data_IF_399462542303
#
_entry.id   IF_399462542303
#
_cell.length_a   1.000
_cell.length_b   1.000
_cell.length_c   1.000
_cell.angle_alpha   90.00
_cell.angle_beta   90.00
_cell.angle_gamma   90.00
#
_symmetry.space_group_name_H-M   'P 1'
#
loop_
_entity.id
_entity.type
_entity.pdbx_description
1 polymer ?
#
# COMPACT_ATOMS: atom_id res chain seq x y z
N UNK A 1 -6.75 -11.51 15.82
CA UNK A 1 -6.42 -10.00 15.69
C UNK A 1 -6.67 -9.30 14.14
N UNK A 2 -5.54 -10.06 12.92
CA UNK A 2 -5.47 -9.32 12.05
C UNK A 2 -6.92 -9.33 10.98
N UNK A 3 -7.72 -10.12 11.23
CA UNK A 3 -9.13 -10.21 10.59
C UNK A 3 -9.85 -8.99 10.93
N UNK A 4 -9.81 -8.33 12.24
CA UNK A 4 -10.60 -8.01 12.81
C UNK A 4 -10.19 -6.78 12.72
N UNK A 5 -8.57 -6.54 12.65
CA UNK A 5 -8.29 -5.00 11.76
C UNK A 5 -8.62 -5.03 10.34
N UNK A 6 -8.13 -5.72 9.43
CA UNK A 6 -8.52 -5.91 7.82
C UNK A 6 -10.29 -5.40 8.30
N UNK A 7 -11.10 -5.83 8.92
CA UNK A 7 -12.69 -5.80 8.61
C UNK A 7 -12.58 -4.59 9.07
N UNK A 8 -12.20 -3.40 9.64
CA UNK A 8 -12.30 -2.49 10.48
C UNK A 8 -11.70 -1.21 9.88
N UNK A 9 -10.81 -1.41 9.17
CA UNK A 9 -9.58 -0.34 8.27
C UNK A 9 -10.70 0.44 7.66
N UNK A 10 -11.54 -0.30 6.67
CA UNK A 10 -12.40 0.93 5.81
C UNK A 10 -13.12 1.61 6.49
N UNK A 11 -13.32 1.26 7.69
CA UNK A 11 -14.37 2.58 8.30
C UNK A 11 -13.77 3.43 9.00
N UNK A 12 -12.30 3.55 9.49
CA UNK A 12 -11.31 4.36 9.83
C UNK A 12 -10.93 5.63 8.93
N UNK A 13 -10.68 4.48 7.38
CA UNK A 13 -10.30 5.60 6.41
C UNK A 13 -11.73 6.13 5.99
N UNK A 14 -12.66 5.86 5.44
CA UNK A 14 -14.47 6.48 5.51
C UNK A 14 -14.76 7.53 6.07
N UNK A 15 -13.96 7.70 7.63
CA UNK A 15 -14.32 8.96 8.24
C UNK A 15 -13.10 9.85 8.82
N UNK A 16 -12.87 10.73 7.92
CA UNK A 16 -11.54 11.39 7.79
C UNK A 16 -11.84 12.56 9.82
N UNK A 17 -10.15 12.44 10.09
CA UNK A 17 -9.67 12.84 11.54
C UNK A 17 -8.96 13.38 10.95
N UNK A 18 -8.25 14.21 11.78
CA UNK A 18 -6.99 15.11 12.38
C UNK A 18 -5.70 14.20 12.62
N UNK A 19 -6.14 13.54 13.30
CA UNK A 19 -5.52 12.00 14.06
C UNK A 19 -5.22 10.66 12.86
N UNK A 20 -4.43 10.24 12.54
CA UNK A 20 -3.98 9.11 11.53
C UNK A 20 -4.26 7.84 12.04
N UNK A 21 -4.84 7.46 11.28
CA UNK A 21 -5.61 5.98 10.91
C UNK A 21 -5.23 4.91 11.69
N UNK A 22 -3.60 4.59 11.44
CA UNK A 22 -3.02 3.92 12.15
C UNK A 22 -3.16 4.22 13.78
N UNK A 23 -3.16 5.62 14.12
CA UNK A 23 -2.86 5.82 16.21
C UNK A 23 -4.24 5.94 16.41
N UNK A 24 -5.44 5.54 15.27
CA UNK A 24 -7.06 5.52 15.80
C UNK A 24 -7.77 4.30 15.91
N UNK A 25 -6.72 3.36 15.12
CA UNK A 25 -6.99 1.83 14.78
C UNK A 25 -6.29 1.83 16.05
N UNK A 26 -5.21 1.75 16.50
CA UNK A 26 -4.67 1.56 18.04
C UNK A 26 -5.39 1.85 18.81
N UNK A 27 -6.07 2.96 19.45
CA UNK A 27 -6.78 3.31 19.94
C UNK A 27 -8.25 2.50 20.27
N UNK A 28 -8.59 2.23 19.18
CA UNK A 28 -9.52 1.35 19.11
C UNK A 28 -9.16 -0.42 19.81
N UNK A 29 -8.21 -0.98 19.19
CA UNK A 29 -7.75 -2.02 20.01
C UNK A 29 -7.62 -2.35 21.40
N UNK A 30 -6.75 -0.82 22.10
CA UNK A 30 -6.40 -0.61 23.56
C UNK A 30 -7.70 -0.48 24.33
N UNK A 31 -8.69 0.52 23.97
CA UNK A 31 -9.80 0.66 24.81
C UNK A 31 -10.94 -0.09 24.62
N UNK A 32 -11.30 -0.81 23.37
CA UNK A 32 -11.93 -2.11 22.95
C UNK A 32 -11.71 -3.26 23.80
N UNK A 33 -10.50 -3.42 24.08
CA UNK A 33 -9.65 -4.50 24.58
C UNK A 33 -10.03 -5.79 23.64
N UNK A 34 -9.51 -5.14 21.76
CA UNK A 34 -9.91 -5.91 21.13
C UNK A 34 -11.06 -6.10 20.51
N UNK A 35 -12.08 -5.19 20.87
CA UNK A 35 -13.47 -6.00 20.69
C UNK A 35 -13.85 -6.77 21.53
N UNK A 36 -13.56 -6.90 23.02
CA UNK A 36 -13.84 -8.27 23.64
C UNK A 36 -14.47 -7.68 25.20
N UNK A 37 -14.13 -6.12 25.18
CA UNK A 37 -14.45 -4.94 26.46
C UNK A 37 -16.21 -4.87 26.72
N UNK A 38 -16.24 -5.32 28.24
CA UNK A 38 -17.93 -5.09 28.52
C UNK A 38 -18.48 -4.05 28.13
N UNK A 39 -17.61 -3.25 27.70
CA UNK A 39 -18.31 -1.75 27.32
C UNK A 39 -18.40 -1.64 26.03
N UNK A 40 -17.25 -2.29 25.08
CA UNK A 40 -17.49 -2.39 23.69
C UNK A 40 -18.99 -3.36 23.43
N UNK A 41 -19.02 -4.40 23.57
CA UNK A 41 -19.85 -5.11 23.77
C UNK A 41 -21.59 -4.61 23.62
N UNK A 42 -21.69 -3.89 25.07
CA UNK A 42 -23.31 -3.56 25.07
C UNK A 42 -23.65 -2.48 24.83
N UNK A 43 -22.97 -1.52 24.16
CA UNK A 43 -22.83 -0.22 23.55
C UNK A 43 -22.07 0.31 22.73
N UNK A 44 -21.47 -0.62 21.78
CA UNK A 44 -20.54 -0.15 20.83
C UNK A 44 -19.50 1.06 20.63
N UNK A 45 -19.14 1.33 21.97
CA UNK A 45 -18.47 2.39 22.39
C UNK A 45 -16.88 1.60 22.13
N UNK A 46 -16.36 1.77 21.40
CA UNK A 46 -14.89 1.28 20.89
C UNK A 46 -13.64 1.88 21.46
N UNK A 47 -13.42 3.26 22.06
CA UNK A 47 -13.28 4.16 22.28
C UNK A 47 -13.22 4.67 23.95
N UNK A 48 -13.82 3.80 24.57
CA UNK A 48 -14.02 4.48 25.82
C UNK A 48 -14.46 6.21 26.00
N UNK A 49 -14.93 6.73 25.52
CA UNK A 49 -15.29 8.04 25.31
C UNK A 49 -16.83 8.34 26.00
N UNK A 50 -15.59 9.14 27.31
CA UNK A 50 -17.44 9.73 28.44
C UNK A 50 -18.63 10.32 28.03
N UNK A 51 -19.81 9.93 28.38
CA UNK A 51 -20.66 10.94 27.92
C UNK A 51 -20.34 12.49 28.63
N UNK A 52 -20.16 13.16 27.99
CA UNK A 52 -20.09 14.77 28.66
C UNK A 52 -20.36 15.53 27.47
N UNK A 53 -20.95 16.88 27.97
CA UNK A 53 -21.05 17.70 27.10
C UNK A 53 -20.11 18.02 25.54
N UNK A 54 -20.70 18.24 24.42
CA UNK A 54 -21.94 18.25 24.21
C UNK A 54 -22.93 16.99 23.46
N UNK A 55 -22.48 15.79 23.85
CA UNK A 55 -22.85 14.83 23.79
C UNK A 55 -24.22 14.80 24.11
N UNK A 56 -25.65 14.56 23.55
CA UNK A 56 -26.74 14.45 23.93
C UNK A 56 -27.48 13.03 23.12
N UNK A 57 -26.53 12.17 22.75
CA UNK A 57 -26.84 10.67 22.25
C UNK A 57 -27.25 9.52 23.70
N UNK A 58 -27.62 8.50 23.39
CA UNK A 58 -27.27 7.36 24.63
C UNK A 58 -26.54 7.46 25.17
N UNK A 59 -26.74 6.59 26.62
CA UNK A 59 -25.29 7.00 27.44
C UNK A 59 -25.45 5.25 28.17
N UNK A 60 -24.17 4.77 29.04
CA UNK A 60 -24.48 3.55 29.52
C UNK A 60 -23.39 3.62 30.80
N UNK A 61 -23.86 3.53 31.83
CA UNK A 61 -23.18 3.91 33.24
C UNK A 61 -22.14 2.23 33.31
N UNK A 62 -20.99 2.58 33.00
CA UNK A 62 -19.81 1.18 33.26
C UNK A 62 -18.92 1.95 34.10
N UNK A 63 -18.56 0.99 35.27
CA UNK A 63 -17.87 1.21 36.33
C UNK A 63 -15.94 0.70 36.26
N UNK A 64 -15.33 1.18 36.04
CA UNK A 64 -13.71 1.24 35.76
C UNK A 64 -12.96 1.23 37.17
N UNK A 65 -12.45 0.54 37.65
CA UNK A 65 -10.98 0.56 38.58
C UNK A 65 -10.12 1.77 38.15
N UNK A 66 -10.80 2.61 39.34
CA UNK A 66 -9.59 4.08 38.93
C UNK A 66 -7.99 3.92 39.86
N UNK A 67 -7.18 4.92 39.47
CA UNK A 67 -5.64 4.35 39.86
C UNK A 67 -6.00 4.66 41.77
N UNK A 68 -6.69 5.01 42.34
CA UNK A 68 -7.05 4.44 43.69
C UNK A 68 -7.35 3.51 44.21
N UNK A 69 -7.96 2.25 43.19
CA UNK A 69 -8.19 0.90 43.10
C UNK A 69 -9.59 0.88 43.79
N UNK A 70 -10.28 2.15 43.85
CA UNK A 70 -11.77 1.88 43.62
C UNK A 70 -12.63 1.93 42.57
N UNK A 71 -13.85 1.44 42.18
CA UNK A 71 -15.21 1.30 40.99
C UNK A 71 -15.59 2.61 41.43
N UNK A 72 -15.27 3.05 40.16
CA UNK A 72 -16.03 4.47 39.78
C UNK A 72 -17.04 4.33 39.21
N UNK A 73 -18.28 4.41 39.30
CA UNK A 73 -19.20 4.75 37.58
C UNK A 73 -19.24 5.74 37.21
N UNK A 74 -18.69 5.79 35.84
CA UNK A 74 -18.62 6.41 34.65
C UNK A 74 -20.19 6.15 33.79
N UNK A 75 -20.64 7.72 33.30
CA UNK A 75 -21.53 6.99 31.47
C UNK A 75 -20.28 7.76 30.66
N UNK A 76 -20.69 6.57 29.61
CA UNK A 76 -19.85 6.59 28.09
C UNK A 76 -21.23 6.74 27.21
N UNK A 77 -20.32 7.08 26.17
CA UNK A 77 -21.43 7.14 24.92
C UNK A 77 -22.08 5.58 24.34
N UNK A 78 -23.28 5.77 24.13
CA UNK A 78 -23.52 4.13 23.23
C UNK A 78 -24.27 4.67 21.85
N UNK A 79 -23.61 3.85 21.42
CA UNK A 79 -23.71 3.88 19.74
C UNK A 79 -24.72 2.91 19.05
N UNK A 80 -25.46 2.94 17.69
CA UNK A 80 -26.07 1.92 17.61
C UNK A 80 -24.91 0.32 16.43
N UNK A 81 -24.06 1.31 16.39
CA UNK A 81 -22.80 0.72 15.57
C UNK A 81 -21.17 1.05 16.07
N UNK A 82 -20.75 0.13 15.42
CA UNK A 82 -19.17 0.43 15.26
C UNK A 82 -19.08 1.64 14.52
N UNK A 83 -19.36 1.22 13.27
CA UNK A 83 -19.70 2.49 12.69
C UNK A 83 -19.52 3.79 13.36
N UNK A 84 -21.40 4.00 13.57
CA UNK A 84 -21.23 4.78 14.41
C UNK A 84 -20.19 5.78 15.73
N UNK A 85 -19.93 4.54 16.20
CA UNK A 85 -18.45 4.82 17.26
C UNK A 85 -17.35 5.48 16.20
N UNK A 86 -16.63 4.95 15.11
CA UNK A 86 -15.65 5.66 14.86
C UNK A 86 -15.91 6.89 13.94
N UNK A 87 -17.37 6.61 13.14
CA UNK A 87 -17.54 8.31 12.96
C UNK A 87 -17.43 9.24 14.35
N UNK A 88 -17.79 8.98 15.21
CA UNK A 88 -17.93 9.96 16.22
C UNK A 88 -16.84 10.57 16.89
N UNK A 89 -15.69 9.27 16.87
CA UNK A 89 -14.43 9.46 16.98
C UNK A 89 -13.48 9.81 16.25
N UNK A 90 -13.89 10.11 14.57
CA UNK A 90 -12.92 10.92 13.94
C UNK A 90 -13.56 12.39 14.09
N UNK A 91 -14.23 13.02 14.80
CA UNK A 91 -14.28 14.26 15.12
C UNK A 91 -14.35 14.48 16.39
N UNK A 92 -13.84 13.59 17.13
CA UNK A 92 -13.79 13.94 18.71
C UNK A 92 -12.67 14.87 19.21
N UNK A 93 -11.90 14.97 18.29
CA UNK A 93 -10.42 15.30 18.57
C UNK A 93 -11.07 17.18 18.41
N UNK A 94 -11.73 17.45 17.38
CA UNK A 94 -12.19 18.94 16.77
C UNK A 94 -13.45 18.97 17.28
N UNK A 95 -14.18 18.63 17.85
CA UNK A 95 -15.66 18.82 18.62
C UNK A 95 -16.06 19.23 19.26
N UNK A 96 -14.47 20.31 19.78
CA UNK A 96 -14.79 21.80 20.42
C UNK A 96 -13.56 22.82 20.00
N UNK A 97 -13.57 23.93 20.21
CA UNK A 97 -12.32 24.89 20.24
C UNK A 97 -11.42 24.04 21.67
N UNK A 98 -11.80 23.61 22.39
CA UNK A 98 -10.84 23.26 23.53
C UNK A 98 -10.40 22.08 22.98
N UNK A 99 -11.05 20.90 22.50
CA UNK A 99 -10.52 20.01 22.07
C UNK A 99 -9.02 20.25 21.13
N UNK A 100 -9.81 20.80 20.04
CA UNK A 100 -9.12 21.20 19.12
C UNK A 100 -7.62 22.06 18.97
N UNK A 101 -7.87 22.80 19.92
CA UNK A 101 -6.63 24.32 19.74
C UNK A 101 -5.64 23.84 21.17
N UNK A 102 -6.75 23.41 22.53
CA UNK A 102 -6.18 23.12 23.78
C UNK A 102 -5.61 21.44 24.22
N UNK A 103 -6.76 20.40 24.49
CA UNK A 103 -6.29 19.50 24.61
C UNK A 103 -5.42 18.58 23.90
N UNK A 104 -5.67 18.68 22.41
CA UNK A 104 -5.33 17.36 21.59
C UNK A 104 -4.50 17.81 20.41
N UNK A 105 -4.57 19.55 20.85
CA UNK A 105 -3.46 20.54 19.64
C UNK A 105 -2.07 20.05 19.16
N UNK A 106 -1.49 19.28 20.30
CA UNK A 106 -0.29 18.80 20.35
C UNK A 106 -0.35 17.65 18.87
N UNK A 107 -1.13 16.62 19.57
CA UNK A 107 -1.62 15.64 18.75
C UNK A 107 -2.13 15.92 17.44
N UNK A 108 -2.86 17.03 16.99
CA UNK A 108 -3.26 17.83 15.85
C UNK A 108 -2.26 17.89 15.26
N UNK A 109 -1.21 18.59 15.91
CA UNK A 109 -0.47 18.87 15.19
C UNK A 109 1.11 18.32 14.79
N UNK A 110 1.51 17.05 15.23
CA UNK A 110 1.59 16.22 15.62
C UNK A 110 2.34 15.61 13.91
N UNK A 111 3.77 15.56 13.44
CA UNK A 111 3.93 15.27 12.24
C UNK A 111 3.95 13.69 11.84
N UNK A 112 4.16 12.75 13.17
CA UNK A 112 4.25 11.19 12.77
C UNK A 112 3.19 10.53 13.98
N UNK A 113 3.11 9.42 14.04
CA UNK A 113 2.25 8.61 14.60
C UNK A 113 3.24 8.39 15.81
N UNK A 114 3.87 8.43 16.19
CA UNK A 114 5.01 8.66 17.51
C UNK A 114 4.40 9.71 18.04
N UNK A 115 4.52 10.87 17.93
CA UNK A 115 4.71 12.11 18.24
C UNK A 115 2.42 12.27 18.61
N UNK A 116 1.86 12.02 17.96
CA UNK A 116 0.39 11.76 17.82
C UNK A 116 0.26 10.67 19.37
N UNK A 117 0.67 9.58 19.25
CA UNK A 117 0.22 8.92 20.60
C UNK A 117 0.83 9.22 21.87
N UNK A 118 2.32 9.93 22.08
CA UNK A 118 2.94 10.34 23.02
C UNK A 118 2.27 11.42 23.50
N UNK A 119 1.69 12.25 22.13
CA UNK A 119 0.79 13.59 23.16
C UNK A 119 -0.61 12.96 23.33
N UNK A 120 -1.03 11.88 23.19
CA UNK A 120 -2.34 11.53 23.65
C UNK A 120 -2.01 11.09 25.23
N UNK A 121 -1.10 10.40 25.99
CA UNK A 121 -0.46 10.07 27.12
C UNK A 121 -0.95 11.39 28.26
N UNK A 122 -1.83 11.00 29.36
CA UNK A 122 -2.23 11.42 30.25
C UNK A 122 -3.25 12.43 29.97
N UNK A 123 -3.88 12.77 28.32
CA UNK A 123 -4.68 13.54 27.88
C UNK A 123 -5.75 12.97 27.63
N UNK A 124 -5.89 11.66 26.91
CA UNK A 124 -6.98 11.46 26.22
C UNK A 124 -7.25 9.57 27.31
N UNK A 125 -6.40 9.18 27.92
CA UNK A 125 -5.89 8.64 28.94
C UNK A 125 -5.30 8.87 29.92
N UNK A 126 -5.47 8.89 31.15
CA UNK A 126 -4.96 8.98 32.85
C UNK A 126 -3.89 8.26 32.78
N UNK A 127 -3.72 7.03 31.91
CA UNK A 127 -2.54 6.12 32.20
C UNK A 127 -1.00 6.90 31.25
N UNK A 128 -0.14 6.71 32.16
CA UNK A 128 1.50 7.44 31.86
C UNK A 128 2.31 6.54 30.72
N UNK A 129 1.64 5.17 30.78
CA UNK A 129 2.00 4.35 29.19
C UNK A 129 1.44 4.73 28.47
N UNK A 130 0.69 5.34 27.94
CA UNK A 130 -0.55 4.82 27.12
C UNK A 130 -0.02 5.49 25.56
N UNK A 131 0.95 6.08 25.28
CA UNK A 131 1.50 6.75 23.83
C UNK A 131 1.85 5.28 23.89
N UNK A 132 2.93 4.36 24.42
CA UNK A 132 3.99 3.74 24.16
C UNK A 132 3.22 2.06 23.83
N UNK A 133 1.95 2.33 24.51
CA UNK A 133 1.01 0.95 24.37
C UNK A 133 0.35 1.46 22.95
N UNK A 134 -0.11 2.42 22.27
CA UNK A 134 -0.34 3.06 21.53
C UNK A 134 0.37 2.32 19.96
N UNK A 135 1.83 2.57 20.27
CA UNK A 135 3.06 2.90 19.53
C UNK A 135 3.31 1.31 18.74
N UNK A 136 3.42 0.66 20.65
CA UNK A 136 3.19 -0.86 20.34
C UNK A 136 2.65 -1.75 19.82
N UNK A 137 1.09 -1.27 19.82
CA UNK A 137 -0.21 -2.00 18.86
C UNK A 137 0.13 -1.57 17.36
N UNK A 138 0.36 -0.36 16.82
CA UNK A 138 0.71 0.09 15.86
C UNK A 138 1.45 -0.64 14.83
N UNK A 139 3.11 -0.93 15.51
CA UNK A 139 4.15 -1.35 15.45
C UNK A 139 3.56 -3.06 15.01
N UNK A 140 3.34 -3.63 15.97
CA UNK A 140 2.90 -5.21 16.07
C UNK A 140 2.41 -5.48 14.66
N UNK A 141 1.24 -4.61 14.67
CA UNK A 141 -0.09 -4.85 13.66
C UNK A 141 0.27 -4.27 12.11
N UNK A 142 1.57 -3.62 11.86
CA UNK A 142 1.95 -2.27 10.96
C UNK A 142 0.55 -1.26 10.38
N UNK A 143 -0.03 -0.99 11.82
CA UNK A 143 -1.15 0.01 10.89
C UNK A 143 -0.55 0.95 10.16
N UNK A 144 0.56 1.16 10.06
CA UNK A 144 0.66 2.52 9.56
C UNK A 144 0.38 2.24 7.91
N UNK A 145 0.37 1.14 7.34
CA UNK A 145 -0.21 0.48 6.38
C UNK A 145 -1.35 1.05 5.72
N UNK A 146 -2.35 1.63 7.05
CA UNK A 146 -3.91 1.91 6.53
C UNK A 146 -4.25 3.59 7.06
N UNK A 147 -2.62 4.06 7.41
CA UNK A 147 -2.80 5.43 7.37
C UNK A 147 -2.76 6.34 5.87
N UNK A 148 -2.43 5.59 4.91
CA UNK A 148 -3.58 6.01 3.32
C UNK A 148 -4.48 6.44 3.37
N UNK A 149 -4.83 7.90 3.96
CA UNK A 149 -6.00 8.38 3.09
C UNK A 149 -6.30 7.83 1.64
N UNK A 150 -7.07 7.52 1.31
CA UNK A 150 -7.73 6.74 -0.69
C UNK A 150 -6.28 7.53 -1.37
N UNK A 151 -5.44 6.40 -1.34
CA UNK A 151 -4.39 6.74 -2.03
C UNK A 151 -4.34 7.10 -3.20
N UNK A 152 -4.54 8.20 -4.11
CA UNK A 152 -4.79 8.58 -5.71
C UNK A 152 -4.55 7.19 -6.29
N UNK A 153 -5.41 6.61 -6.98
CA UNK A 153 -5.64 5.67 -7.52
C UNK A 153 -4.15 5.27 -8.01
N UNK A 154 -3.72 3.85 -7.75
CA UNK A 154 -2.17 3.65 -7.96
C UNK A 154 -1.79 4.07 -8.87
N UNK A 155 -0.73 5.14 -8.85
CA UNK A 155 -0.48 5.10 -10.72
C UNK A 155 -0.55 4.47 -11.78
N UNK A 156 -0.78 5.13 -12.59
CA UNK A 156 -0.89 3.85 -13.63
C UNK A 156 -0.60 4.87 -15.32
N UNK A 157 0.37 3.99 -15.80
CA UNK A 157 0.53 4.95 -16.98
C UNK A 157 -0.84 5.47 -18.17
N UNK A 158 -0.21 5.78 -19.07
CA UNK A 158 -1.65 6.10 -19.98
C UNK A 158 -1.28 4.96 -20.65
N UNK A 159 -2.03 3.95 -21.13
CA UNK A 159 -2.27 2.83 -21.31
C UNK A 159 -3.29 2.80 -22.48
N UNK A 160 -2.60 2.47 -24.40
CA UNK A 160 -3.05 2.71 -25.45
C UNK A 160 -3.00 1.06 -25.63
N UNK A 161 -4.51 0.35 -25.83
CA UNK A 161 -4.08 -1.16 -26.15
C UNK A 161 -5.22 -1.12 -27.56
N UNK A 162 -3.62 -1.00 -28.69
CA UNK A 162 -3.86 -1.08 -29.81
C UNK A 162 -3.64 -2.95 -30.46
N UNK A 163 -3.87 -4.01 -29.64
CA UNK A 163 -3.85 -5.21 -30.10
C UNK A 163 -4.22 -5.41 -31.39
N UNK A 164 -5.80 -4.81 -31.99
CA UNK A 164 -6.14 -5.02 -33.06
C UNK A 164 -5.62 -4.30 -34.68
N UNK A 165 -4.26 -3.77 -33.93
CA UNK A 165 -3.50 -2.94 -34.98
C UNK A 165 -2.20 -3.01 -34.96
N UNK A 166 -1.88 -4.20 -34.40
CA UNK A 166 -0.74 -4.58 -34.40
C UNK A 166 -0.03 -5.41 -35.90
N UNK A 167 1.30 -5.51 -36.16
CA UNK A 167 1.73 -6.25 -37.07
C UNK A 167 1.23 -7.84 -37.21
N UNK A 168 0.71 -8.48 -37.73
CA UNK A 168 0.25 -9.93 -37.73
C UNK A 168 -0.43 -10.54 -36.59
N UNK A 169 -1.15 -9.35 -36.38
CA UNK A 169 -2.83 -9.91 -35.53
C UNK A 169 -2.58 -10.69 -33.96
N UNK A 170 -3.24 -10.87 -33.63
CA UNK A 170 -3.59 -11.51 -32.06
C UNK A 170 -3.72 -13.19 -31.77
N UNK A 171 -3.06 -13.88 -32.30
CA UNK A 171 -2.74 -15.61 -32.28
C UNK A 171 -2.90 -15.83 -31.19
N UNK A 172 -2.87 -16.83 -30.50
CA UNK A 172 -2.76 -17.65 -29.53
C UNK A 172 -1.49 -18.76 -29.85
N UNK A 173 -0.25 -18.60 -30.05
CA UNK A 173 0.70 -19.38 -30.41
C UNK A 173 1.86 -20.35 -28.91
N UNK A 174 1.27 -19.65 -27.94
CA UNK A 174 1.67 -20.36 -26.47
C UNK A 174 0.94 -20.39 -25.14
N UNK A 175 0.82 -21.31 -24.54
CA UNK A 175 -0.02 -21.07 -22.99
C UNK A 175 0.81 -20.18 -22.29
N UNK A 176 0.04 -19.08 -21.60
CA UNK A 176 0.94 -18.47 -20.68
C UNK A 176 1.66 -18.52 -20.15
N UNK A 177 1.67 -20.26 -19.14
CA UNK A 177 2.68 -20.94 -18.26
C UNK A 177 4.42 -21.10 -19.06
N UNK A 178 3.77 -20.96 -20.50
CA UNK A 178 5.56 -21.00 -21.18
C UNK A 178 6.02 -19.99 -21.11
N UNK A 179 5.44 -18.84 -20.13
CA UNK A 179 6.19 -17.63 -20.25
C UNK A 179 7.06 -17.82 -18.54
N UNK A 180 8.16 -17.63 -19.32
CA UNK A 180 9.03 -17.77 -17.68
C UNK A 180 10.25 -16.14 -17.70
N UNK A 181 10.37 -15.70 -18.35
CA UNK A 181 11.46 -13.88 -18.47
C UNK A 181 10.44 -13.20 -19.07
N UNK A 182 10.84 -12.03 -18.09
CA UNK A 182 10.19 -10.75 -18.82
C UNK A 182 11.81 -10.20 -19.36
N UNK A 183 11.45 -9.49 -20.59
CA UNK A 183 12.89 -8.77 -21.35
C UNK A 183 13.17 -7.74 -21.52
N UNK A 184 13.59 -6.72 -20.66
CA UNK A 184 14.08 -5.44 -21.49
C UNK A 184 14.62 -4.90 -22.23
N UNK A 185 14.17 -4.16 -23.23
CA UNK A 185 14.51 -3.57 -24.73
C UNK A 185 14.59 -2.17 -24.53
N UNK A 186 15.63 -1.55 -25.46
CA UNK A 186 14.70 -0.56 -26.03
C UNK A 186 14.81 -0.39 -27.56
N UNK A 187 14.19 0.71 -28.26
CA UNK A 187 14.17 0.39 -29.60
C UNK A 187 15.57 0.38 -30.52
N UNK A 188 16.46 0.87 -29.92
CA UNK A 188 17.59 1.74 -30.44
C UNK A 188 17.22 2.94 -31.63
N UNK A 189 16.58 3.60 -31.32
CA UNK A 189 16.12 4.69 -31.77
C UNK A 189 16.40 6.28 -30.66
N UNK A 190 16.87 7.24 -30.73
CA UNK A 190 16.77 8.35 -29.78
C UNK A 190 15.37 8.57 -29.69
N UNK A 191 15.32 8.86 -28.47
CA UNK A 191 14.05 9.13 -27.74
C UNK A 191 13.44 10.81 -28.60
N UNK A 192 14.51 11.67 -29.02
CA UNK A 192 14.69 12.50 -29.49
C UNK A 192 13.65 12.70 -30.74
N UNK A 193 13.53 11.54 -31.56
CA UNK A 193 12.84 10.89 -32.87
C UNK A 193 11.01 10.96 -32.66
N UNK A 194 11.10 10.70 -31.44
CA UNK A 194 9.72 10.73 -30.88
C UNK A 194 8.75 9.16 -31.54
N UNK A 195 9.62 8.89 -32.51
CA UNK A 195 8.72 7.47 -33.19
C UNK A 195 8.17 6.73 -31.81
N UNK A 196 6.95 5.77 -33.20
CA UNK A 196 5.81 5.58 -32.67
C UNK A 196 6.11 4.50 -32.70
N UNK A 197 5.31 2.94 -32.32
CA UNK A 197 5.20 1.74 -32.29
C UNK A 197 4.94 1.68 -34.17
N UNK A 198 4.50 2.31 -34.88
CA UNK A 198 4.15 1.42 -35.53
C UNK A 198 5.26 2.36 -36.85
N UNK A 199 6.20 3.40 -36.34
CA UNK A 199 7.47 3.35 -37.60
C UNK A 199 8.17 2.25 -37.13
N UNK A 200 8.23 1.20 -36.07
CA UNK A 200 8.98 0.53 -36.10
C UNK A 200 8.51 -0.87 -36.88
N UNK A 201 7.26 -1.22 -36.43
CA UNK A 201 6.66 -2.16 -37.27
C UNK A 201 6.17 -2.26 -38.75
N UNK A 202 6.64 -0.75 -39.32
CA UNK A 202 7.02 -0.34 -40.78
C UNK A 202 8.03 -0.25 -41.38
N UNK A 203 9.09 -0.65 -40.23
CA UNK A 203 10.67 -0.68 -40.60
C UNK A 203 10.84 -2.17 -40.44
N UNK A 204 10.27 -2.92 -39.51
CA UNK A 204 10.07 -4.56 -39.45
C UNK A 204 9.96 -4.86 -40.66
N UNK A 205 8.57 -4.80 -41.35
CA UNK A 205 7.74 -5.13 -42.00
C UNK A 205 8.79 -4.93 -43.78
N UNK A 206 8.86 -3.73 -43.56
CA UNK A 206 9.44 -3.38 -45.32
C UNK A 206 11.14 -3.87 -45.34
N UNK A 207 11.82 -3.74 -44.33
CA UNK A 207 13.42 -3.85 -44.18
C UNK A 207 13.92 -5.15 -43.38
N UNK A 208 13.33 -5.86 -42.84
CA UNK A 208 13.53 -7.10 -42.56
C UNK A 208 12.54 -7.82 -42.63
N UNK A 209 11.94 -7.65 -43.38
CA UNK A 209 10.59 -8.72 -43.70
C UNK A 209 9.58 -9.37 -42.50
N UNK A 210 9.53 -8.87 -41.60
CA UNK A 210 8.81 -9.31 -40.28
C UNK A 210 7.12 -9.60 -40.60
N UNK A 211 6.81 -10.59 -40.37
CA UNK A 211 5.40 -10.73 -40.53
C UNK A 211 4.97 -10.40 -38.99
N UNK A 212 5.10 -10.04 -37.99
CA UNK A 212 4.84 -9.54 -36.70
C UNK A 212 5.87 -8.73 -36.06
N UNK A 213 5.44 -7.64 -35.11
CA UNK A 213 6.64 -7.08 -34.62
C UNK A 213 7.30 -7.78 -33.08
N UNK A 214 8.05 -7.10 -32.43
CA UNK A 214 9.33 -7.93 -31.36
C UNK A 214 8.81 -6.99 -30.27
N UNK A 215 7.99 -6.35 -29.56
CA UNK A 215 7.34 -6.06 -28.13
C UNK A 215 6.30 -6.11 -28.11
N UNK A 216 5.38 -7.03 -26.84
CA UNK A 216 4.26 -7.11 -26.45
C UNK A 216 4.08 -5.73 -25.82
N UNK A 217 4.68 -4.81 -25.32
CA UNK A 217 4.62 -3.58 -24.64
C UNK A 217 5.67 -2.72 -25.04
N UNK A 218 5.26 -1.30 -25.83
CA UNK A 218 6.03 -0.45 -25.99
C UNK A 218 5.81 0.88 -25.06
N UNK A 219 7.08 1.62 -24.93
CA UNK A 219 6.96 2.73 -24.18
C UNK A 219 7.27 4.00 -25.53
N UNK A 220 6.35 4.95 -25.22
CA UNK A 220 7.28 5.75 -26.30
C UNK A 220 8.17 7.30 -25.64
N UNK A 221 8.36 8.32 -26.08
CA UNK A 221 8.91 9.22 -25.87
C UNK A 221 8.47 9.91 -24.44
N UNK A 222 7.47 10.09 -24.43
CA UNK A 222 6.84 10.66 -23.27
C UNK A 222 6.23 9.59 -22.00
N UNK A 223 6.55 8.50 -22.20
CA UNK A 223 6.30 7.43 -20.96
C UNK A 223 4.83 6.77 -21.76
N UNK A 224 3.82 6.74 -22.42
CA UNK A 224 2.77 6.25 -23.11
C UNK A 224 3.24 4.67 -23.13
N UNK A 225 2.52 3.92 -22.45
CA UNK A 225 2.66 2.44 -22.67
C UNK A 225 1.46 1.99 -23.82
N UNK A 226 2.12 1.42 -24.95
CA UNK A 226 1.14 0.95 -25.91
C UNK A 226 1.01 -1.03 -26.13
N UNK A 227 0.29 -1.52 -25.76
CA UNK A 227 -0.20 -2.69 -25.72
C UNK A 227 -0.30 -3.04 -26.87
N UNK A 228 0.47 -3.93 -27.71
CA UNK A 228 0.64 -4.45 -28.78
C UNK A 228 0.28 -5.48 -29.51
N UNK A 229 0.56 -6.58 -28.39
CA UNK A 229 -0.17 -8.32 -28.31
C UNK A 229 -0.43 -8.65 -27.29
N UNK A 230 -1.23 -9.69 -26.84
CA UNK A 230 -1.78 -11.01 -26.09
C UNK A 230 -0.54 -11.40 -25.41
N UNK A 231 -0.40 -11.73 -24.40
CA UNK A 231 0.85 -12.57 -23.77
C UNK A 231 0.77 -13.87 -24.71
N UNK A 232 0.02 -14.39 -25.13
CA UNK A 232 0.03 -16.36 -25.49
C UNK A 232 0.65 -15.90 -27.55
N UNK A 233 0.59 -14.23 -27.70
CA UNK A 233 1.29 -13.81 -29.17
C UNK A 233 2.52 -14.30 -28.55
N UNK A 234 3.12 -15.04 -29.76
CA UNK A 234 4.62 -14.77 -29.58
C UNK A 234 5.38 -13.71 -30.46
N UNK A 235 6.07 -12.91 -29.79
CA UNK A 235 6.81 -11.31 -30.58
C UNK A 235 8.40 -12.03 -31.12
N UNK A 236 8.87 -11.30 -32.38
CA UNK A 236 10.12 -11.22 -32.36
C UNK A 236 11.00 -10.03 -31.86
N UNK A 237 11.20 -10.58 -30.23
CA UNK A 237 11.99 -9.57 -29.46
C UNK A 237 13.49 -10.08 -29.36
N UNK A 238 13.32 -11.55 -29.11
CA UNK A 238 14.83 -12.55 -28.68
C UNK A 238 14.74 -13.76 -29.80
N UNK A 239 15.53 -13.76 -30.46
CA UNK A 239 16.34 -14.67 -31.15
C UNK A 239 16.16 -16.07 -30.61
N UNK A 240 15.53 -17.54 -30.65
CA UNK A 240 15.77 -18.04 -30.32
C UNK A 240 14.81 -18.35 -28.68
N UNK A 241 14.47 -17.35 -28.07
CA UNK A 241 14.13 -17.49 -26.28
C UNK A 241 12.45 -16.74 -26.81
N UNK A 242 12.12 -16.45 -28.04
CA UNK A 242 11.01 -15.30 -28.64
C UNK A 242 9.66 -16.25 -27.45
N UNK A 243 9.91 -17.71 -27.55
CA UNK A 243 8.72 -18.65 -26.73
C UNK A 243 8.35 -18.88 -25.53
N UNK A 244 9.26 -18.84 -25.28
CA UNK A 244 9.62 -18.33 -23.52
C UNK A 244 9.42 -17.06 -22.92
N UNK A 245 9.51 -15.99 -23.40
CA UNK A 245 9.62 -14.45 -23.20
C UNK A 245 8.43 -13.97 -23.61
N UNK A 246 8.44 -12.59 -21.87
CA UNK A 246 7.27 -11.55 -22.64
C UNK A 246 8.24 -10.21 -22.74
N UNK A 247 8.05 -9.06 -23.43
CA UNK A 247 9.33 -7.69 -24.24
C UNK A 247 8.65 -6.95 -24.24
N UNK A 248 9.41 -6.16 -23.23
CA UNK A 248 8.55 -4.43 -22.78
C UNK A 248 10.12 -4.11 -23.64
N UNK A 249 9.34 -2.80 -24.41
CA UNK A 249 10.59 -2.22 -24.86
C UNK A 249 10.35 -0.40 -25.31
N UNK A 250 11.29 0.36 -24.56
CA UNK A 250 11.31 1.54 -24.33
C UNK A 250 11.95 2.27 -25.80
N UNK A 251 11.31 3.60 -25.95
CA UNK A 251 12.32 4.55 -27.26
C UNK A 251 13.14 5.35 -26.60
N UNK A 252 14.21 4.81 -26.84
CA UNK A 252 15.76 5.28 -26.47
C UNK A 252 16.78 4.26 -26.93
N UNK A 253 17.78 4.77 -27.02
CA UNK A 253 19.31 4.23 -27.99
C UNK A 253 20.04 3.83 -26.65
N UNK A 254 20.01 4.56 -25.35
CA UNK A 254 21.14 4.19 -24.19
C UNK A 254 20.72 4.36 -22.65
N UNK A 255 21.13 3.77 -22.05
CA UNK A 255 20.89 3.90 -20.73
C UNK A 255 20.53 5.58 -20.34
N UNK A 256 21.20 6.75 -20.90
CA UNK A 256 21.13 8.03 -20.27
C UNK A 256 20.19 8.78 -21.23
N UNK A 257 19.06 8.03 -22.24
CA UNK A 257 18.53 8.29 -23.22
C UNK A 257 17.19 8.20 -22.69
N UNK A 258 16.43 7.02 -21.77
CA UNK A 258 15.46 7.53 -20.91
C UNK A 258 15.10 8.46 -19.95
N UNK A 259 13.38 8.57 -20.25
CA UNK A 259 13.29 9.55 -19.58
C UNK A 259 12.32 8.93 -18.21
N UNK A 260 12.33 10.07 -16.80
CA UNK A 260 11.95 9.48 -15.90
C UNK A 260 10.86 8.82 -15.75
N UNK A 261 9.94 9.25 -17.17
CA UNK A 261 8.47 8.59 -16.98
C UNK A 261 8.84 7.24 -18.09
N UNK A 262 9.34 6.65 -18.48
CA UNK A 262 9.64 6.18 -19.34
C UNK A 262 10.02 4.97 -17.91
N UNK A 263 11.06 5.11 -17.41
CA UNK A 263 11.75 4.29 -16.54
C UNK A 263 10.10 3.88 -15.21
N UNK A 264 9.72 4.83 -14.80
CA UNK A 264 8.46 4.35 -14.12
C UNK A 264 7.25 4.13 -14.78
N UNK A 265 6.98 3.93 -15.76
CA UNK A 265 6.19 3.24 -16.45
C UNK A 265 6.68 1.70 -16.65
N UNK A 266 8.00 1.25 -17.10
CA UNK A 266 8.64 0.41 -17.56
C UNK A 266 8.77 -0.15 -16.32
N UNK A 267 8.95 0.11 -15.16
CA UNK A 267 8.60 -0.47 -13.34
C UNK A 267 7.46 -1.01 -13.40
N UNK A 268 6.46 0.04 -13.34
CA UNK A 268 4.78 -0.26 -13.19
C UNK A 268 4.57 -1.87 -14.04
N UNK A 269 4.77 -1.53 -15.54
CA UNK A 269 4.27 -3.13 -16.62
C UNK A 269 5.21 -4.05 -16.10
N UNK A 270 6.17 -3.99 -15.81
CA UNK A 270 7.07 -5.03 -14.99
C UNK A 270 6.62 -5.63 -13.89
N UNK A 271 6.21 -5.16 -12.88
CA UNK A 271 5.17 -5.63 -11.46
C UNK A 271 4.34 -5.65 -12.33
N UNK A 272 3.36 -5.47 -12.66
CA UNK A 272 2.18 -6.07 -13.44
C UNK A 272 2.60 -7.98 -14.10
N UNK A 273 2.93 -7.64 -15.08
CA UNK A 273 3.61 -8.91 -15.47
C UNK A 273 4.27 -9.95 -14.41
N UNK A 274 4.93 -9.74 -13.73
CA UNK A 274 5.82 -10.43 -12.76
C UNK A 274 4.03 -10.97 -11.41
N UNK A 275 3.33 -10.38 -11.49
CA UNK A 275 2.08 -10.38 -10.74
C UNK A 275 1.57 -11.59 -11.46
N UNK A 276 0.87 -10.91 -12.62
CA UNK A 276 -0.01 -11.59 -13.45
C UNK A 276 0.51 -13.00 -13.81
N UNK A 277 1.84 -13.18 -14.47
CA UNK A 277 2.47 -14.58 -14.74
C UNK A 277 3.23 -15.15 -13.57
N UNK A 278 3.03 -14.75 -12.42
CA UNK A 278 4.23 -15.23 -11.23
C UNK A 278 5.69 -15.71 -11.54
N UNK A 279 6.08 -14.34 -11.78
CA UNK A 279 7.09 -14.60 -12.68
C UNK A 279 8.56 -13.51 -11.80
N UNK A 280 9.64 -14.64 -10.76
CA UNK A 280 10.17 -13.64 -9.50
C UNK A 280 10.91 -12.37 -10.19
N UNK A 281 11.37 -11.64 -9.45
CA UNK A 281 12.41 -10.55 -10.01
C UNK A 281 13.57 -10.90 -10.43
N UNK A 282 13.91 -12.33 -10.10
CA UNK A 282 15.11 -12.69 -10.66
C UNK A 282 15.08 -13.13 -11.79
N UNK A 283 13.80 -13.45 -12.76
CA UNK A 283 13.88 -13.69 -14.45
C UNK A 283 13.15 -12.51 -15.23
N UNK A 284 13.41 -10.77 -14.62
CA UNK A 284 13.46 -9.94 -15.00
C UNK A 284 15.04 -9.40 -15.47
N UNK A 285 14.72 -9.47 -17.27
CA UNK A 285 16.37 -9.37 -17.80
C UNK A 285 16.85 -8.47 -18.62
N UNK A 286 17.95 -7.87 -18.94
CA UNK A 286 18.24 -7.24 -20.28
C UNK A 286 17.72 -8.17 -21.75
N UNK A 287 17.63 -7.56 -22.07
CA UNK A 287 18.23 -8.74 -23.92
C UNK A 287 19.43 -9.12 -23.96
N UNK A 288 20.74 -8.54 -23.48
CA UNK A 288 21.52 -9.16 -23.20
C UNK A 288 22.20 -10.27 -22.32
N UNK A 289 21.25 -10.23 -21.15
CA UNK A 289 21.39 -11.22 -20.22
C UNK A 289 20.46 -12.78 -21.13
N UNK A 290 19.99 -12.23 -22.18
CA UNK A 290 18.53 -13.89 -22.45
C UNK A 290 19.89 -13.86 -23.62
N UNK A 291 20.24 -13.12 -24.41
CA UNK A 291 20.87 -13.57 -25.49
C UNK A 291 22.07 -12.48 -25.70
N UNK A 292 23.50 -12.77 -25.45
CA UNK A 292 24.44 -12.26 -25.58
C UNK A 292 25.24 -11.62 -26.94
N UNK A 293 24.25 -11.40 -27.54
CA UNK A 293 24.75 -10.36 -28.75
C UNK A 293 24.44 -8.40 -28.96
N UNK A 294 24.15 -7.95 -28.01
CA UNK A 294 23.33 -6.49 -27.70
C UNK A 294 23.94 -6.19 -26.77
N UNK A 295 23.69 -4.93 -26.76
CA UNK A 295 24.18 -3.73 -25.54
C UNK A 295 22.46 -3.30 -24.69
N UNK A 296 21.78 -4.30 -25.44
CA UNK A 296 20.07 -3.84 -25.27
C UNK A 296 19.82 -4.59 -23.66
N UNK A 297 19.50 -3.71 -22.69
CA UNK A 297 18.74 -2.03 -22.85
C UNK A 297 19.66 -1.41 -22.29
N UNK A 298 20.80 -1.14 -22.51
CA UNK A 298 21.95 -0.14 -21.87
C UNK A 298 22.27 -0.61 -20.20
N UNK A 299 21.67 -1.12 -19.80
CA UNK A 299 22.55 -1.15 -18.10
C UNK A 299 23.50 -2.52 -18.20
N UNK A 300 24.29 -2.35 -17.22
CA UNK A 300 25.22 -3.92 -17.13
C UNK A 300 24.61 -4.40 -15.91
N UNK A 301 25.29 -5.54 -15.88
CA UNK A 301 25.00 -6.29 -14.70
C UNK A 301 24.45 -5.93 -13.27
N UNK A 302 25.65 -4.77 -12.75
CA UNK A 302 25.79 -4.45 -11.24
C UNK A 302 23.59 -3.31 -11.50
N UNK A 303 23.75 -2.95 -12.42
CA UNK A 303 22.66 -2.23 -12.50
C UNK A 303 21.37 -2.66 -12.73
N UNK A 304 21.11 -4.23 -13.51
CA UNK A 304 20.27 -4.73 -13.37
C UNK A 304 20.40 -5.47 -12.28
N UNK A 305 20.62 -6.12 -11.51
CA UNK A 305 20.59 -6.51 -10.04
C UNK A 305 20.44 -5.92 -9.01
N UNK A 306 20.57 -4.54 -9.02
CA UNK A 306 20.18 -3.59 -8.59
C UNK A 306 18.64 -3.36 -8.64
N UNK A 307 17.85 -2.62 -9.81
CA UNK A 307 16.76 -3.29 -10.19
C UNK A 307 16.05 -4.20 -9.70
N UNK A 308 16.33 -5.59 -9.92
CA UNK A 308 16.25 -7.04 -9.39
C UNK A 308 15.78 -6.83 -7.71
N UNK A 309 17.35 -6.23 -7.36
CA UNK A 309 17.00 -6.14 -6.06
C UNK A 309 15.87 -5.09 -5.49
N UNK A 310 15.46 -4.21 -6.38
CA UNK A 310 14.14 -3.27 -6.19
C UNK A 310 12.57 -3.57 -6.09
N UNK A 311 12.73 -4.56 -7.12
CA UNK A 311 11.25 -5.32 -7.91
C UNK A 311 11.06 -6.35 -6.62
N UNK A 312 12.13 -7.10 -6.26
CA UNK A 312 11.71 -7.96 -5.17
C UNK A 312 11.22 -7.14 -4.08
N UNK A 313 11.17 -5.98 -3.30
CA UNK A 313 11.02 -5.40 -2.24
C UNK A 313 9.34 -4.56 -2.52
N UNK A 314 8.65 -4.51 -1.53
CA UNK A 314 7.40 -3.92 -1.59
C UNK A 314 7.80 -2.53 -2.43
N UNK A 315 6.50 -2.25 -3.41
CA UNK A 315 6.80 -0.63 -3.65
C UNK A 315 6.91 -0.13 -2.43
N UNK A 316 8.01 0.47 -2.54
CA UNK A 316 7.89 1.59 -1.88
C UNK A 316 7.42 2.97 -1.72
N UNK A 317 6.66 3.58 -0.48
CA UNK A 317 5.80 4.81 -0.46
C UNK A 317 6.71 5.90 -0.85
N UNK A 318 6.81 6.51 -1.52
CA UNK A 318 8.18 7.46 -1.90
C UNK A 318 7.62 8.72 -0.44
N UNK A 319 7.10 8.47 0.17
CA UNK A 319 6.92 9.48 1.64
C UNK A 319 7.70 8.86 3.00
N UNK A 320 8.58 7.54 3.08
CA UNK A 320 8.46 7.06 4.01
C UNK A 320 10.06 6.71 4.75
N UNK A 321 10.64 7.10 5.06
CA UNK A 321 12.08 7.56 5.36
C UNK A 321 12.52 6.38 5.92
N UNK A 322 13.89 5.58 5.89
CA UNK A 322 14.20 4.06 6.47
C UNK A 322 13.97 4.39 7.98
N UNK A 323 13.30 3.88 8.67
CA UNK A 323 13.70 3.28 10.56
C UNK A 323 14.14 2.26 10.43
N UNK A 324 15.25 2.42 11.62
CA UNK A 324 15.81 0.71 11.74
C UNK A 324 15.57 -0.13 12.72
N UNK A 325 15.12 -1.53 12.04
CA UNK A 325 14.25 -2.41 12.82
C UNK A 325 14.96 -2.81 13.95
N UNK A 326 14.33 -2.95 14.88
CA UNK A 326 15.20 -3.92 16.25
C UNK A 326 14.12 -5.30 16.35
N UNK A 327 14.88 -6.28 16.29
CA UNK A 327 14.32 -8.13 15.78
C UNK A 327 13.17 -8.12 17.57
N UNK A 328 12.34 -8.23 17.64
CA UNK A 328 11.78 -9.31 19.01
C UNK A 328 10.78 -10.14 18.63
N UNK A 329 11.06 -11.42 19.04
CA UNK A 329 10.47 -12.89 19.11
C UNK A 329 9.02 -12.82 19.50
N UNK A 330 7.91 -13.16 18.40
CA UNK A 330 6.74 -13.55 19.01
C UNK A 330 6.81 -14.77 19.98
N UNK A 331 5.68 -14.53 20.87
CA UNK A 331 4.56 -16.00 21.13
C UNK A 331 3.92 -15.32 22.96
N UNK A 332 4.52 -14.37 24.07
CA UNK A 332 4.17 -14.14 25.25
C UNK A 332 3.09 -12.62 25.09
N UNK A 333 2.71 -12.53 24.21
CA UNK A 333 2.08 -10.65 24.06
C UNK A 333 0.70 -10.53 24.56
N UNK A 334 0.04 -12.15 24.53
CA UNK A 334 -1.28 -11.92 24.53
C UNK A 334 -2.35 -11.87 25.53
N UNK A 335 -1.44 -11.69 26.73
CA UNK A 335 -2.20 -11.83 28.49
C UNK A 335 -1.58 -10.73 29.13
N UNK A 336 -2.21 -9.58 28.91
CA UNK A 336 -1.58 -8.58 29.69
C UNK A 336 -2.75 -8.09 30.14
N UNK A 337 -3.36 -8.18 31.29
CA UNK A 337 -3.79 -7.44 32.28
C UNK A 337 -3.62 -6.24 33.39
N UNK A 338 -4.26 -5.24 32.26
CA UNK A 338 -3.79 -3.42 33.24
C UNK A 338 -5.32 -2.96 34.09
N UNK A 339 -6.13 -3.61 33.76
CA UNK A 339 -7.41 -3.32 33.81
C UNK A 339 -8.08 -4.69 34.50
N UNK A 340 -8.24 -4.73 35.85
CA UNK A 340 -8.93 -6.08 36.21
C UNK A 340 -9.92 -5.88 36.37
N UNK A 341 -10.66 -5.99 35.15
CA UNK A 341 -12.77 -5.99 35.33
C UNK A 341 -12.97 -7.13 36.51
N UNK A 342 -12.96 -7.03 37.42
CA UNK A 342 -13.72 -8.18 38.27
C UNK A 342 -14.91 -8.00 38.02
N UNK A 343 -16.17 -8.79 37.88
CA UNK A 343 -17.02 -8.63 37.88
C UNK A 343 -17.54 -8.75 39.54
N UNK A 344 -18.14 -7.74 39.93
CA UNK A 344 -18.84 -7.50 41.06
C UNK A 344 -20.49 -7.68 41.09
N UNK A 345 -21.11 -8.80 41.17
CA UNK A 345 -22.99 -8.84 41.53
C UNK A 345 -23.12 -7.85 41.85
N UNK A 346 -23.75 -6.79 41.18
CA UNK A 346 -24.99 -6.24 41.84
C UNK A 346 -26.08 -7.08 42.44
N UNK A 347 -26.15 -7.35 43.41
CA UNK A 347 -27.43 -7.67 44.38
C UNK A 347 -28.61 -6.84 44.17
N UNK A 348 -29.69 -7.14 43.69
CA UNK A 348 -30.88 -6.47 43.72
C UNK A 348 -31.29 -6.46 45.76
#
# INVERSE_FOLDING_TARGET
MPQLLEKVAPLFQKYPSPISVATRMAQFVVESGAGQSPLYQKSFNGFGIKASPPWQGPQVQHSSLEADGKAQASYFRKYDSLEASIKDHASFFTSTPYRRDVAYKKAIEAGTYQEEAQALTGIYAGDPNYGDKLIQVIELYQLTQYNLAQAPAPWQPQIIDRRDQALGGQAYDRPRSAIKTIVWHYTAVPRKYQRKIWDHEQYWKNQKGWDRGGYHYYIDSQGVLYRNYNLERITWGVADHNGDTVHISLEANSKTDYSPEQIKTRDWITRQLMAELAIPASQVKGHWEVNNNTACPGYNQAEMDAFRKALALPPKNPNCKPASSPTVQPDSYLIWQGIKYQLVPVND
#
